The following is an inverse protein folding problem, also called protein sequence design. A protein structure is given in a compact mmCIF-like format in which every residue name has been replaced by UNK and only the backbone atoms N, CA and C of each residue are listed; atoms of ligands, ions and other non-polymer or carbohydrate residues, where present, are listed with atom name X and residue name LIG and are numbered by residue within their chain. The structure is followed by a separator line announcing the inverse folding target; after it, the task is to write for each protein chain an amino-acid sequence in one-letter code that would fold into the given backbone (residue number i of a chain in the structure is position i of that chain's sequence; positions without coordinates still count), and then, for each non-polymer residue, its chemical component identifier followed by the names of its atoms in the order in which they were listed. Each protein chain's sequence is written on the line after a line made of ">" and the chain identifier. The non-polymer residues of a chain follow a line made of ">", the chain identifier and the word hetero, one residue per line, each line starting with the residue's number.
data_IF_571818148399
#
_entry.id   IF_571818148399
#
_cell.length_a   1.000
_cell.length_b   1.000
_cell.length_c   1.000
_cell.angle_alpha   90.00
_cell.angle_beta   90.00
_cell.angle_gamma   90.00
#
_symmetry.space_group_name_H-M   'P 1'
#
loop_
_entity.id
_entity.type
_entity.pdbx_description
1 polymer ?
#
# COMPACT_ATOMS: atom_id res chain seq x y z
N UNK A 1 9.03 7.61 -9.46
CA UNK A 1 8.02 7.81 -8.08
C UNK A 1 8.59 8.07 -6.61
N UNK A 2 8.67 8.88 -6.31
CA UNK A 2 8.70 9.33 -4.36
C UNK A 2 7.83 9.09 -3.66
N UNK A 3 7.46 7.93 -3.32
CA UNK A 3 6.20 8.04 -2.72
C UNK A 3 6.05 9.04 -1.47
N UNK A 4 7.03 9.84 -0.37
CA UNK A 4 7.35 10.21 -0.02
C UNK A 4 6.69 11.91 -0.17
N UNK A 5 7.04 12.00 -1.17
CA UNK A 5 6.69 13.44 -1.57
C UNK A 5 4.77 13.26 -2.02
N UNK A 6 4.38 12.13 -1.87
CA UNK A 6 2.87 12.46 -1.69
C UNK A 6 1.99 11.67 -0.52
N UNK A 7 2.80 11.57 0.86
CA UNK A 7 2.29 10.52 1.12
C UNK A 7 3.53 10.11 2.08
N UNK A 8 4.22 11.65 2.65
CA UNK A 8 5.20 11.07 3.71
C UNK A 8 5.11 11.42 4.93
N UNK A 9 5.64 11.52 5.93
CA UNK A 9 5.42 11.93 7.04
C UNK A 9 5.39 12.91 7.93
N UNK A 10 6.51 13.65 7.40
CA UNK A 10 7.08 15.34 7.00
C UNK A 10 5.84 15.97 6.43
N UNK A 11 4.54 15.27 5.75
CA UNK A 11 3.85 15.99 5.39
C UNK A 11 2.62 16.30 6.15
N UNK A 12 2.79 15.53 7.04
CA UNK A 12 1.64 15.53 8.66
C UNK A 12 2.32 16.30 9.40
N UNK A 13 1.34 17.46 9.55
CA UNK A 13 1.42 18.08 10.81
C UNK A 13 2.00 17.37 12.01
N UNK A 14 2.97 17.72 12.84
CA UNK A 14 3.32 17.08 14.28
C UNK A 14 2.40 16.34 15.07
N UNK A 15 1.34 17.48 15.07
CA UNK A 15 0.18 17.18 15.99
C UNK A 15 -1.16 16.66 15.94
N UNK A 16 -0.74 16.27 13.98
CA UNK A 16 -2.24 15.67 13.40
C UNK A 16 -1.64 14.29 13.30
N UNK A 17 -0.68 14.02 13.19
CA UNK A 17 0.22 12.60 12.90
C UNK A 17 -1.01 11.44 13.64
N UNK A 18 -1.34 10.58 13.06
CA UNK A 18 -2.14 9.46 12.63
C UNK A 18 -2.42 8.99 11.43
N UNK A 19 -1.45 7.31 11.66
CA UNK A 19 -1.37 6.76 10.36
C UNK A 19 -2.72 5.69 10.12
N UNK A 20 -3.62 5.59 10.86
CA UNK A 20 -4.85 5.33 10.56
C UNK A 20 -5.94 5.69 9.78
N UNK A 21 -5.25 7.24 9.81
CA UNK A 21 -5.67 8.43 9.06
C UNK A 21 -5.23 8.96 7.43
N UNK A 22 -4.01 8.80 7.16
CA UNK A 22 -3.76 9.05 6.14
C UNK A 22 -3.90 7.65 4.93
N UNK A 23 -3.39 8.40 3.66
CA UNK A 23 -3.57 7.12 2.76
C UNK A 23 -2.53 7.54 1.88
N UNK A 24 -2.76 6.61 1.21
CA UNK A 24 -1.94 6.62 0.00
C UNK A 24 -2.19 6.93 -1.67
N UNK A 25 -3.15 7.77 -1.52
CA UNK A 25 -4.08 7.65 -2.65
C UNK A 25 -2.95 8.76 -3.73
N UNK A 26 -2.31 9.91 -3.02
CA UNK A 26 -1.30 10.59 -4.21
C UNK A 26 -0.25 9.99 -4.83
N UNK A 27 0.08 8.53 -4.26
CA UNK A 27 0.65 7.71 -4.85
C UNK A 27 0.42 7.37 -5.60
N UNK A 28 -0.98 6.61 -6.35
CA UNK A 28 -1.55 6.09 -7.01
C UNK A 28 -1.63 7.20 -7.86
N UNK A 29 -2.22 8.90 -7.75
CA UNK A 29 -2.27 9.73 -7.99
C UNK A 29 -0.80 9.59 -9.42
N UNK A 30 -0.12 9.93 -8.85
CA UNK A 30 1.88 10.09 -9.40
C UNK A 30 1.98 9.00 -10.13
N UNK A 31 1.93 7.54 -9.98
CA UNK A 31 1.33 6.58 -11.04
C UNK A 31 0.46 6.67 -12.34
N UNK A 32 -0.53 7.65 -12.17
CA UNK A 32 -1.38 7.80 -13.48
C UNK A 32 -0.68 8.87 -13.60
N UNK A 33 0.25 9.72 -13.66
CA UNK A 33 1.29 11.13 -14.47
C UNK A 33 1.61 10.29 -15.18
N UNK A 34 2.37 9.16 -14.61
CA UNK A 34 3.35 8.31 -15.14
C UNK A 34 2.69 7.95 -16.39
N UNK A 35 1.74 7.49 -16.24
CA UNK A 35 0.66 6.54 -17.43
C UNK A 35 0.99 7.46 -18.46
N UNK A 36 -0.31 8.56 -17.84
CA UNK A 36 -0.53 9.93 -18.61
C UNK A 36 0.83 10.32 -19.52
N UNK A 37 1.76 10.44 -19.07
CA UNK A 37 3.47 10.31 -20.03
C UNK A 37 4.15 9.51 -20.49
N UNK A 38 3.20 8.29 -20.80
CA UNK A 38 3.68 7.48 -21.49
C UNK A 38 4.88 6.21 -20.75
N UNK A 39 5.15 6.60 -19.74
CA UNK A 39 5.80 5.26 -18.87
C UNK A 39 5.71 3.85 -19.05
N UNK A 40 6.71 3.27 -19.35
CA UNK A 40 6.87 1.47 -19.88
C UNK A 40 7.44 0.90 -18.37
N UNK A 41 8.35 1.76 -17.94
CA UNK A 41 8.58 1.28 -16.25
C UNK A 41 8.91 2.35 -15.63
N UNK A 42 7.80 1.79 -13.98
CA UNK A 42 7.28 3.34 -13.20
C UNK A 42 8.35 2.32 -11.87
N UNK A 43 9.37 3.47 -11.31
CA UNK A 43 10.21 2.80 -10.00
C UNK A 43 9.21 3.74 -9.18
N UNK A 44 9.21 3.04 -7.64
CA UNK A 44 8.81 3.92 -6.29
C UNK A 44 9.29 3.47 -5.50
N UNK A 45 10.01 4.48 -5.03
CA UNK A 45 10.97 4.77 -4.06
C UNK A 45 10.00 4.79 -2.67
N UNK A 46 10.32 4.04 -1.56
CA UNK A 46 9.93 3.77 -0.75
C UNK A 46 10.93 4.19 0.53
N UNK A 47 10.24 4.84 1.74
CA UNK A 47 10.95 5.72 2.70
C UNK A 47 10.06 6.65 3.35
N UNK A 48 10.21 7.01 4.55
CA UNK A 48 9.57 8.32 4.98
C UNK A 48 7.98 7.92 5.36
N UNK A 49 7.59 7.02 4.91
CA UNK A 49 6.45 6.94 4.94
C UNK A 49 5.05 7.94 6.16
N UNK A 50 4.40 8.29 5.77
CA UNK A 50 3.22 8.97 6.79
C UNK A 50 1.98 7.93 7.22
N UNK A 51 2.02 7.01 6.01
CA UNK A 51 0.31 5.77 5.63
C UNK A 51 0.95 4.61 6.81
N UNK A 52 -0.08 3.71 6.49
CA UNK A 52 -0.84 2.21 6.99
C UNK A 52 -1.74 1.96 6.69
N UNK A 53 -1.87 2.11 5.55
CA UNK A 53 -2.75 1.42 4.48
C UNK A 53 -3.02 0.53 3.88
N UNK A 54 -2.04 -0.29 3.48
CA UNK A 54 -1.46 -1.38 3.00
C UNK A 54 -2.00 -0.99 1.32
N UNK A 55 -1.62 0.25 0.72
CA UNK A 55 -1.39 0.35 -0.45
C UNK A 55 -3.25 0.57 -1.40
N UNK A 56 -4.04 0.49 -0.10
CA UNK A 56 -5.47 0.96 -0.22
C UNK A 56 -5.84 1.94 -1.26
N UNK A 57 -5.28 3.17 -0.60
CA UNK A 57 -5.34 4.67 -1.59
C UNK A 57 -4.70 4.07 -2.91
N UNK A 58 -3.26 4.23 -3.21
CA UNK A 58 -2.78 3.82 -4.22
C UNK A 58 -3.45 2.73 -5.38
N UNK A 59 -4.74 1.84 -5.01
CA UNK A 59 -5.13 1.13 -5.43
C UNK A 59 -6.60 2.23 -6.27
N UNK A 60 -6.93 2.54 -4.80
CA UNK A 60 -8.35 3.72 -5.43
C UNK A 60 -7.83 4.73 -6.29
N UNK A 61 -7.03 4.90 -6.21
CA UNK A 61 -6.67 6.08 -7.17
C UNK A 61 -6.21 5.90 -8.68
N UNK A 62 -5.72 4.02 -8.69
CA UNK A 62 -6.03 3.52 -9.93
C UNK A 62 -7.09 3.19 -10.45
N UNK A 63 -8.28 2.70 -10.06
CA UNK A 63 -9.24 2.81 -10.22
C UNK A 63 -10.63 1.24 -9.54
N UNK A 64 -9.74 1.07 -8.48
CA UNK A 64 -10.46 -0.17 -7.73
C UNK A 64 -11.33 0.84 -6.78
N UNK A 65 -12.51 -0.40 -6.40
CA UNK A 65 -13.02 0.37 -5.38
C UNK A 65 -12.91 -0.27 -4.07
N UNK A 66 -13.38 -0.11 -3.10
CA UNK A 66 -13.02 -0.51 -1.85
C UNK A 66 -14.75 -1.13 -1.25
N UNK A 67 -15.42 -1.84 -1.43
CA UNK A 67 -16.99 -2.27 -0.38
C UNK A 67 -16.93 -2.70 0.49
N UNK A 68 -17.90 -2.43 1.72
CA UNK A 68 -18.58 -2.70 2.62
C UNK A 68 -19.20 -3.64 2.39
N UNK A 69 -20.03 -4.65 3.67
CA UNK A 69 -21.14 -5.55 3.56
C UNK A 69 -22.32 -5.05 2.86
N UNK A 70 -23.02 -3.97 2.54
CA UNK A 70 -23.58 -3.61 2.29
C UNK A 70 -23.56 -3.02 0.68
N UNK A 71 -22.23 -2.82 0.35
CA UNK A 71 -21.73 -2.69 -0.89
C UNK A 71 -21.77 -1.01 -1.06
N UNK A 72 -21.46 -0.63 -0.09
CA UNK A 72 -21.09 1.18 0.19
C UNK A 72 -19.51 1.57 -0.01
N UNK A 73 -19.21 2.31 -0.53
CA UNK A 73 -17.64 2.26 -0.61
C UNK A 73 -17.30 2.58 0.25
N UNK A 74 -15.97 2.64 0.91
CA UNK A 74 -15.07 2.70 2.06
C UNK A 74 -13.63 3.42 1.69
N UNK A 75 -13.65 4.30 2.36
CA UNK A 75 -12.32 5.21 2.58
C UNK A 75 -11.18 4.87 2.48
N UNK A 76 -10.06 4.72 1.47
CA UNK A 76 -8.47 3.69 1.58
C UNK A 76 -8.04 4.76 2.71
N UNK A 77 -8.05 4.33 3.67
CA UNK A 77 -7.52 4.50 5.53
C UNK A 77 -6.61 3.65 6.29
N UNK A 78 -6.06 3.22 6.63
CA UNK A 78 -5.57 2.33 7.38
C UNK A 78 -6.73 2.51 8.50
N UNK A 79 -7.59 2.59 9.23
CA UNK A 79 -8.59 2.13 10.16
C UNK A 79 -9.53 1.90 9.49
N UNK A 80 -9.54 1.85 8.50
CA UNK A 80 -10.98 1.81 7.47
C UNK A 80 -10.88 0.36 7.22
N UNK A 81 -9.51 -0.61 6.82
CA UNK A 81 -9.20 -2.28 6.10
C UNK A 81 -10.20 -2.95 6.62
N UNK A 82 -10.51 -3.14 8.03
CA UNK A 82 -10.92 -3.68 8.82
C UNK A 82 -12.69 -4.04 8.34
N UNK A 83 -13.12 -2.96 8.12
CA UNK A 83 -14.66 -2.68 6.85
C UNK A 83 -14.80 -3.10 5.88
N UNK A 84 -13.64 -3.01 4.89
CA UNK A 84 -13.66 -3.47 3.60
C UNK A 84 -14.03 -4.99 3.53
N UNK A 85 -15.23 -5.47 2.68
CA UNK A 85 -15.27 -6.86 2.33
C UNK A 85 -15.01 -7.46 1.05
N UNK A 86 -15.20 -6.16 0.02
CA UNK A 86 -14.55 -6.84 -1.51
C UNK A 86 -13.93 -5.61 -2.31
N UNK A 87 -13.16 -6.14 -2.89
CA UNK A 87 -11.83 -5.17 -3.74
C UNK A 87 -12.32 -5.32 -5.47
N UNK A 88 -13.21 -4.26 -6.14
CA UNK A 88 -13.98 -4.27 -6.89
C UNK A 88 -12.58 -3.68 -7.89
N UNK A 89 -12.56 -4.29 -9.32
CA UNK A 89 -11.26 -4.30 -10.18
C UNK A 89 -11.48 -3.74 -11.04
N UNK A 90 -12.90 -3.90 -11.68
CA UNK A 90 -12.87 -3.38 -12.87
C UNK A 90 -12.78 -2.15 -13.81
N UNK A 91 -12.75 -1.09 -12.64
CA UNK A 91 -12.15 0.18 -13.07
C UNK A 91 -10.68 0.42 -13.21
N UNK A 92 -10.00 -0.49 -12.88
CA UNK A 92 -8.85 -0.22 -12.73
C UNK A 92 -7.91 0.04 -14.22
N UNK A 93 -7.48 1.10 -14.25
CA UNK A 93 -6.70 1.55 -15.53
C UNK A 93 -5.96 0.64 -16.26
N UNK A 94 -6.21 0.17 -17.70
CA UNK A 94 -6.19 -1.07 -18.19
C UNK A 94 -4.40 -0.61 -18.93
N UNK A 95 -3.82 -0.19 -18.83
CA UNK A 95 -2.69 0.36 -19.17
C UNK A 95 -1.43 -0.37 -18.10
N UNK A 96 -1.88 -0.58 -16.75
CA UNK A 96 -1.06 -1.27 -15.96
C UNK A 96 -0.69 -2.50 -15.99
N UNK A 97 -1.55 -3.26 -16.67
CA UNK A 97 -1.57 -4.35 -17.66
C UNK A 97 0.16 -4.61 -18.38
N UNK A 98 0.47 -3.42 -19.16
CA UNK A 98 1.50 -3.23 -19.97
C UNK A 98 2.83 -2.36 -19.55
N UNK A 99 2.92 -2.33 -17.90
CA UNK A 99 3.95 -1.76 -17.33
C UNK A 99 4.29 -2.54 -16.32
N UNK A 100 5.50 -2.32 -16.52
CA UNK A 100 7.08 -2.77 -15.52
C UNK A 100 6.56 -1.69 -14.12
N UNK A 101 6.06 -2.41 -12.68
CA UNK A 101 6.63 -1.61 -11.76
C UNK A 101 7.37 -2.22 -11.06
N UNK A 102 8.08 -1.37 -10.00
CA UNK A 102 9.29 -2.01 -9.46
C UNK A 102 9.06 -0.88 -7.78
N UNK A 103 8.92 -1.45 -7.43
CA UNK A 103 8.69 -0.90 -5.36
C UNK A 103 10.17 -0.78 -4.84
N UNK A 104 11.51 0.07 -5.01
CA UNK A 104 12.18 0.00 -4.36
C UNK A 104 12.20 0.34 -2.67
N UNK A 105 12.57 -0.74 -2.12
CA UNK A 105 12.12 -0.09 -0.51
C UNK A 105 13.31 -1.34 0.10
N UNK A 106 12.86 -0.82 1.92
CA UNK A 106 13.62 -2.15 2.73
C UNK A 106 13.19 -3.41 2.66
N UNK A 107 13.77 -4.48 2.30
CA UNK A 107 13.05 -5.60 1.89
C UNK A 107 13.10 -6.49 3.55
N UNK A 108 13.85 -5.99 4.84
CA UNK A 108 13.16 -6.32 5.86
C UNK A 108 11.77 -5.92 6.40
N UNK A 109 11.01 -5.08 5.84
CA UNK A 109 9.87 -4.48 6.20
C UNK A 109 8.80 -5.83 5.90
N UNK A 110 8.06 -6.16 6.76
CA UNK A 110 7.30 -7.16 6.68
C UNK A 110 5.60 -6.42 6.97
N UNK A 111 4.37 -6.57 6.29
CA UNK A 111 3.13 -6.28 6.33
C UNK A 111 2.65 -6.61 7.58
N UNK A 112 2.49 -7.86 7.93
CA UNK A 112 2.14 -8.31 9.49
C UNK A 112 3.12 -9.22 10.51
N UNK A 113 2.92 -9.17 11.36
CA UNK A 113 3.33 -10.05 12.62
C UNK A 113 4.45 -9.46 13.73
N UNK A 114 5.16 -9.70 14.44
CA UNK A 114 5.82 -9.27 15.59
C UNK A 114 6.74 -8.13 14.80
N UNK A 115 7.06 -8.66 13.97
CA UNK A 115 8.13 -7.06 13.23
C UNK A 115 7.25 -6.93 11.83
N UNK A 116 5.61 -6.67 12.27
CA UNK A 116 5.12 -6.14 11.04
C UNK A 116 5.33 -4.71 11.12
N UNK A 117 4.82 -4.05 9.97
CA UNK A 117 5.02 -2.72 9.71
C UNK A 117 4.09 -1.15 10.27
N UNK A 118 3.20 -1.88 11.15
CA UNK A 118 1.99 -1.31 12.28
C UNK A 118 2.95 -1.28 13.59
N UNK A 119 3.69 -2.33 13.94
CA UNK A 119 4.51 -2.59 15.46
C UNK A 119 5.49 -1.96 15.24
N UNK A 120 5.92 -1.87 14.46
CA UNK A 120 7.77 -1.49 14.06
C UNK A 120 7.27 0.20 13.74
N UNK A 121 6.36 0.92 12.77
CA UNK A 121 6.69 2.22 12.53
C UNK A 121 5.62 2.93 12.53
N UNK A 122 4.19 2.27 13.73
CA UNK A 122 2.94 2.77 13.84
C UNK A 122 3.58 3.92 14.67
N UNK A 123 4.55 3.89 15.86
CA UNK A 123 4.17 4.79 17.20
C UNK A 123 4.88 5.77 16.33
N UNK A 124 6.07 5.45 15.65
CA UNK A 124 6.60 7.01 15.28
C UNK A 124 5.76 7.79 14.36
N UNK A 125 4.87 7.45 13.42
CA UNK A 125 3.93 8.09 12.68
C UNK A 125 2.21 8.58 13.62
N UNK A 126 2.45 8.25 14.86
CA UNK A 126 1.41 8.48 15.71
C UNK A 126 0.55 7.74 16.44
N UNK A 127 0.79 6.91 16.28
CA UNK A 127 -0.35 4.96 16.63
C UNK A 127 -0.55 4.79 18.35
N UNK A 128 -1.09 5.25 18.82
CA UNK A 128 -1.22 4.66 19.59
C UNK A 128 -0.87 2.85 20.14
N UNK A 129 -0.80 2.29 21.07
CA UNK A 129 -0.69 0.82 21.34
C UNK A 129 -2.08 0.25 21.13
N UNK A 130 -3.10 0.57 21.24
CA UNK A 130 -4.37 0.31 20.71
C UNK A 130 -4.33 0.13 19.37
N UNK A 131 -3.89 0.89 18.83
CA UNK A 131 -4.37 1.99 17.52
C UNK A 131 -2.99 0.77 16.57
N UNK A 132 -2.13 0.66 17.03
CA UNK A 132 -1.13 -0.49 16.15
C UNK A 132 -1.99 -1.95 16.23
N UNK A 133 -2.39 -2.39 17.47
CA UNK A 133 -3.19 -3.47 16.84
C UNK A 133 -4.30 -3.67 15.95
N UNK A 134 -5.09 -2.53 16.02
CA UNK A 134 -6.10 -2.51 15.49
C UNK A 134 -5.55 -2.40 13.38
N UNK A 135 -4.87 -1.54 13.02
CA UNK A 135 -4.03 -1.61 12.05
C UNK A 135 -3.42 -2.93 11.87
N UNK A 136 -3.00 -3.56 12.61
CA UNK A 136 -2.24 -4.88 12.37
C UNK A 136 -3.47 -6.17 11.83
N UNK A 137 -4.64 -5.57 12.82
CA UNK A 137 -5.36 -7.04 12.24
C UNK A 137 -6.21 -6.11 11.06
N UNK A 138 -6.39 -5.25 10.33
CA UNK A 138 -6.76 -4.29 9.54
C UNK A 138 -5.41 -4.98 8.38
N UNK A 139 -4.42 -4.92 8.58
CA UNK A 139 -3.44 -5.27 7.36
C UNK A 139 -3.36 -6.83 6.96
N UNK A 140 -3.63 -7.28 8.28
CA UNK A 140 -4.01 -8.98 8.04
C UNK A 140 -4.83 -9.05 7.19
N UNK A 141 -6.69 -8.85 7.00
CA UNK A 141 -7.63 -8.88 6.76
C UNK A 141 -7.72 -8.53 5.17
N UNK A 142 -6.90 -6.77 4.96
CA UNK A 142 -6.32 -6.18 3.50
C UNK A 142 -5.49 -7.45 2.81
N UNK A 143 -4.66 -8.31 3.34
CA UNK A 143 -3.74 -9.08 2.62
C UNK A 143 -4.68 -10.26 2.34
N UNK A 144 -5.41 -10.83 2.95
CA UNK A 144 -6.73 -11.55 2.23
C UNK A 144 -7.01 -11.17 1.50
N UNK A 145 -8.02 -9.91 1.23
CA UNK A 145 -8.54 -9.43 0.50
C UNK A 145 -8.00 -9.48 -0.83
N UNK A 146 -6.58 -8.67 -0.72
CA UNK A 146 -6.20 -8.71 -1.84
C UNK A 146 -5.68 -9.90 -2.73
N UNK A 147 -5.82 -11.24 -1.79
CA UNK A 147 -5.02 -12.44 -2.31
C UNK A 147 -6.48 -13.01 -3.31
N UNK A 148 -7.19 -12.31 -2.51
CA UNK A 148 -8.72 -12.68 -3.61
C UNK A 148 -8.85 -11.92 -4.75
N UNK A 149 -8.95 -10.89 -4.67
CA UNK A 149 -9.18 -9.68 -5.44
C UNK A 149 -8.05 -9.92 -7.09
N UNK A 150 -6.37 -10.56 -6.56
CA UNK A 150 -5.94 -10.19 -7.41
C UNK A 150 -4.77 -11.87 -7.50
N UNK A 151 -5.93 -13.29 -7.59
CA UNK A 151 -5.74 -14.30 -7.63
C UNK A 151 -4.15 -15.05 -7.93
N UNK A 152 -3.80 -14.21 -9.04
CA UNK A 152 -2.90 -14.75 -10.06
C UNK A 152 -1.48 -14.12 -10.05
N UNK A 153 -1.31 -12.99 -9.48
CA UNK A 153 -0.68 -11.84 -8.56
C UNK A 153 0.31 -12.71 -7.32
N UNK A 154 -0.89 -12.74 -6.45
CA UNK A 154 -0.98 -13.09 -5.15
C UNK A 154 -0.15 -14.61 -5.06
N UNK A 155 -0.85 -15.77 -6.02
CA UNK A 155 -0.16 -16.71 -5.75
C UNK A 155 1.00 -17.39 -5.65
N UNK A 156 1.91 -16.60 -5.64
CA UNK A 156 3.32 -16.77 -6.14
C UNK A 156 4.05 -15.80 -5.06
N UNK A 157 3.31 -15.46 -3.71
CA UNK A 157 3.53 -14.37 -2.95
C UNK A 157 3.13 -14.18 -1.38
N UNK A 158 3.74 -14.67 -0.55
CA UNK A 158 3.53 -14.11 0.75
C UNK A 158 3.46 -13.02 1.01
N UNK A 159 1.63 -12.33 1.26
CA UNK A 159 2.00 -10.65 1.06
C UNK A 159 1.75 -10.57 2.56
N UNK A 160 1.41 -11.37 3.69
CA UNK A 160 1.80 -11.41 4.73
C UNK A 160 2.79 -10.85 5.66
N UNK A 161 4.26 -11.90 5.22
CA UNK A 161 5.52 -11.45 5.67
C UNK A 161 6.34 -12.40 4.76
N UNK A 162 6.04 -11.64 3.44
CA UNK A 162 7.16 -11.89 2.28
C UNK A 162 7.69 -10.62 2.65
N UNK A 163 9.26 -10.77 1.79
CA UNK A 163 10.31 -9.47 2.06
C UNK A 163 9.66 -8.21 1.15
N UNK A 164 9.86 -6.85 2.07
CA UNK A 164 9.66 -5.63 1.53
C UNK A 164 7.90 -5.52 1.31
N UNK A 165 6.64 -6.41 1.80
CA UNK A 165 4.98 -6.34 1.55
C UNK A 165 5.61 -5.05 2.64
N UNK A 166 5.96 -4.74 3.36
CA UNK A 166 5.53 -4.15 4.72
C UNK A 166 6.23 -2.44 4.30
N UNK A 167 6.64 -2.62 3.16
CA UNK A 167 7.65 -1.22 2.50
C UNK A 167 6.22 0.12 2.81
N UNK A 168 6.33 1.19 3.36
CA UNK A 168 5.69 2.01 3.11
C UNK A 168 4.86 2.12 3.53
N UNK A 169 4.05 1.51 4.75
CA UNK A 169 3.05 0.59 5.76
C UNK A 169 2.33 -0.04 4.51
N UNK A 170 2.35 -1.12 3.95
CA UNK A 170 2.14 -1.74 3.34
C UNK A 170 1.83 -1.62 2.08
N UNK A 171 2.48 -0.72 1.32
CA UNK A 171 2.34 -0.01 -0.01
C UNK A 171 2.77 -0.89 -0.75
N UNK A 172 3.97 -1.73 -0.01
CA UNK A 172 4.37 -3.09 -1.11
C UNK A 172 3.81 -3.60 -1.20
N UNK A 173 2.98 -4.08 -0.14
CA UNK A 173 1.77 -5.66 -0.66
C UNK A 173 0.80 -4.90 -1.60
N UNK A 174 0.00 -3.82 -1.61
CA UNK A 174 -0.67 -3.42 -2.37
C UNK A 174 -0.28 -3.41 -3.83
N UNK A 175 0.75 -2.76 -3.78
CA UNK A 175 1.38 -2.69 -5.15
C UNK A 175 1.49 -4.21 -6.01
N UNK A 176 2.53 -5.13 -5.10
CA UNK A 176 2.42 -6.14 -5.75
C UNK A 176 1.21 -7.21 -5.92
N UNK A 177 0.08 -6.86 -5.42
CA UNK A 177 -0.81 -7.72 -5.64
C UNK A 177 -1.48 -6.77 -6.53
N UNK A 178 -1.80 -5.28 -6.40
CA UNK A 178 -2.33 -5.24 -7.71
C UNK A 178 -2.10 -4.81 -8.96
N UNK A 179 -0.58 -4.58 -9.25
CA UNK A 179 0.37 -4.16 -10.29
C UNK A 179 0.70 -4.83 -10.71
N UNK A 180 1.14 -6.60 -9.62
CA UNK A 180 2.12 -7.15 -10.17
C UNK A 180 3.55 -6.42 -9.94
N UNK A 181 3.74 -5.68 -8.89
CA UNK A 181 4.58 -5.04 -9.00
C UNK A 181 5.85 -5.86 -8.31
N UNK A 182 7.07 -5.74 -9.01
CA UNK A 182 8.54 -6.48 -7.96
C UNK A 182 8.73 -5.83 -7.02
N UNK A 183 8.94 -6.50 -5.97
CA UNK A 183 9.65 -5.74 -4.53
C UNK A 183 10.86 -5.86 -4.71
N UNK A 184 12.06 -4.91 -4.55
CA UNK A 184 13.25 -4.89 -4.63
C UNK A 184 14.17 -4.20 -3.93
N UNK A 185 15.17 -4.73 -3.31
CA UNK A 185 16.11 -3.70 -2.63
C UNK A 185 16.34 -2.30 -3.47
N UNK A 186 16.44 -0.76 -2.70
CA UNK A 186 16.94 0.13 -3.07
C UNK A 186 18.13 0.37 -3.47
N UNK A 187 18.70 -0.49 -3.08
CA UNK A 187 20.33 -0.68 -4.25
C UNK A 187 20.29 -1.18 -5.21
N UNK A 188 19.14 -2.58 -5.66
CA UNK A 188 19.12 -2.88 -6.81
C UNK A 188 18.82 -2.59 -8.49
N UNK A 189 18.08 -1.35 -8.12
CA UNK A 189 17.79 -0.13 -8.74
C UNK A 189 18.18 0.68 -8.93
N UNK A 190 19.72 1.19 -8.40
CA UNK A 190 20.55 1.95 -8.68
C UNK A 190 22.06 1.13 -9.68
N UNK A 191 22.05 0.18 -9.72
CA UNK A 191 23.11 -0.38 -10.14
C UNK A 191 22.38 -1.22 -11.97
#
# INVERSE_FOLDING_TARGET
>A
VEMAAAAGLRLVPAGMRDPGATTTTGVGELISVALDGGARRIIIGCGDSGTCDGGAGALVALGARLLDADGHEVDPIGSNLARVRRIETSGMDPRLRDVEVLVAGNMHNLLTGERGVSRVFGPQKGASPEQVEALEAGLVHWAELLAEAFPAQAAHRDLLTGPGTGASGGLGAGLAAGLGARLCSRFDVLM
#
